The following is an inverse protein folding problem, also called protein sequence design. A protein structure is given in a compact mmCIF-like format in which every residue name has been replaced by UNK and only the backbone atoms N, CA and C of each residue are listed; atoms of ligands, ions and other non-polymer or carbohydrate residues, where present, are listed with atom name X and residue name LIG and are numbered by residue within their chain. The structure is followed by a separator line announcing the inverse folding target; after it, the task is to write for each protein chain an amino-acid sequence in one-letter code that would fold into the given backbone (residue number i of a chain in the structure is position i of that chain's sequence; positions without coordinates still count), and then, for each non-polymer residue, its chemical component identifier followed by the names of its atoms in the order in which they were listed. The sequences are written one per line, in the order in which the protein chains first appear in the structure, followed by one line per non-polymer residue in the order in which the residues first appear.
data_IF_637697511256
#
_entry.id   IF_637697511256
#
_cell.length_a   1.000
_cell.length_b   1.000
_cell.length_c   1.000
_cell.angle_alpha   90.00
_cell.angle_beta   90.00
_cell.angle_gamma   90.00
#
_symmetry.space_group_name_H-M   'P 1'
#
loop_
_entity.id
_entity.type
_entity.pdbx_description
1 polymer ?
#
# COMPACT_ATOMS: atom_id res chain seq x y z
N UNK A 1 15.42 -30.91 -35.91
CA UNK A 1 15.39 -29.26 -35.83
C UNK A 1 14.89 -29.84 -33.93
N UNK A 2 14.87 -29.41 -32.96
CA UNK A 2 14.79 -28.86 -31.82
C UNK A 2 14.08 -27.24 -31.78
N UNK A 3 13.14 -27.30 -32.12
CA UNK A 3 12.70 -25.68 -31.40
C UNK A 3 13.26 -25.64 -30.14
N UNK A 4 13.82 -24.43 -29.72
CA UNK A 4 14.25 -23.90 -27.97
C UNK A 4 13.72 -23.04 -28.28
N UNK A 5 12.62 -22.37 -27.47
CA UNK A 5 11.88 -21.13 -27.35
C UNK A 5 11.16 -21.75 -26.09
N UNK A 6 11.46 -21.56 -24.86
CA UNK A 6 10.85 -21.22 -23.75
C UNK A 6 11.82 -20.95 -22.82
N UNK A 7 12.58 -20.06 -22.24
CA UNK A 7 13.53 -19.77 -20.87
C UNK A 7 13.29 -18.14 -21.15
N UNK A 8 12.37 -17.09 -22.13
CA UNK A 8 11.74 -15.97 -21.85
C UNK A 8 10.99 -15.23 -21.04
N UNK A 9 10.19 -16.45 -20.85
CA UNK A 9 8.62 -16.53 -19.80
C UNK A 9 8.53 -16.04 -18.50
N UNK A 10 9.69 -16.86 -17.53
CA UNK A 10 10.00 -16.74 -16.38
C UNK A 10 10.88 -15.27 -15.66
N UNK A 11 11.27 -14.70 -16.52
CA UNK A 11 11.83 -13.50 -16.36
C UNK A 11 11.14 -12.45 -15.64
N UNK A 12 10.12 -12.59 -17.12
CA UNK A 12 9.04 -11.38 -17.12
C UNK A 12 7.95 -11.24 -15.99
N UNK A 13 7.51 -12.42 -14.87
CA UNK A 13 6.99 -12.42 -14.10
C UNK A 13 7.40 -12.32 -13.14
N UNK A 14 8.88 -12.18 -12.53
CA UNK A 14 9.07 -11.91 -11.52
C UNK A 14 9.58 -10.52 -11.26
N UNK A 15 9.52 -9.73 -12.36
CA UNK A 15 9.88 -8.53 -12.55
C UNK A 15 8.46 -7.74 -12.48
N UNK A 16 7.93 -8.42 -13.21
CA UNK A 16 5.96 -7.77 -12.61
C UNK A 16 6.05 -8.04 -10.82
N UNK A 17 6.42 -8.76 -10.90
CA UNK A 17 5.82 -8.95 -8.60
C UNK A 17 6.54 -8.27 -8.41
N UNK A 18 7.85 -7.48 -8.48
CA UNK A 18 8.79 -6.69 -7.76
C UNK A 18 8.27 -5.29 -8.41
N UNK A 19 7.66 -4.86 -9.45
CA UNK A 19 7.61 -3.53 -9.66
C UNK A 19 5.94 -3.18 -8.71
N UNK A 20 5.50 -4.16 -8.72
CA UNK A 20 4.20 -4.46 -7.97
C UNK A 20 4.19 -4.34 -6.59
N UNK A 21 5.27 -4.90 -5.54
CA UNK A 21 5.84 -4.70 -4.56
C UNK A 21 6.07 -3.44 -4.22
N UNK A 22 6.78 -2.63 -5.13
CA UNK A 22 7.21 -1.35 -4.89
C UNK A 22 6.07 -0.47 -5.49
N UNK A 23 5.55 -0.73 -6.06
CA UNK A 23 4.13 0.31 -6.01
C UNK A 23 3.31 0.08 -4.38
N UNK A 24 3.18 -0.59 -4.02
CA UNK A 24 2.72 -1.15 -2.52
C UNK A 24 3.16 -0.27 -1.58
N UNK A 25 4.71 -0.46 -1.19
CA UNK A 25 5.42 -0.23 -0.46
C UNK A 25 5.41 1.56 -0.61
N UNK A 26 5.60 2.04 -1.96
CA UNK A 26 5.49 3.38 -2.20
C UNK A 26 3.94 3.94 -1.64
N UNK A 27 3.09 3.20 -1.93
CA UNK A 27 1.59 3.46 -1.45
C UNK A 27 1.19 3.50 0.17
N UNK A 28 1.99 2.61 1.06
CA UNK A 28 1.45 2.74 2.24
C UNK A 28 3.03 3.81 2.95
N UNK A 29 3.85 3.80 2.25
CA UNK A 29 4.56 5.02 2.63
C UNK A 29 3.95 6.35 2.27
N UNK A 30 3.31 6.47 1.71
CA UNK A 30 2.57 7.95 1.41
C UNK A 30 1.69 7.90 2.63
N UNK A 31 1.00 6.57 2.28
CA UNK A 31 -0.29 6.56 3.73
C UNK A 31 0.47 6.85 4.94
N UNK A 32 1.21 6.57 5.18
CA UNK A 32 2.10 7.11 6.74
C UNK A 32 2.38 7.88 6.53
N UNK A 33 2.84 8.62 6.00
CA UNK A 33 3.41 10.18 5.63
C UNK A 33 2.03 11.22 5.90
N UNK A 34 1.54 10.58 5.42
CA UNK A 34 -0.50 11.51 5.13
C UNK A 34 -0.97 11.23 6.70
N UNK A 35 -0.72 10.27 7.22
CA UNK A 35 -1.30 10.21 9.11
C UNK A 35 -0.31 10.78 9.93
N UNK A 36 1.09 10.98 9.68
CA UNK A 36 2.01 12.30 10.40
C UNK A 36 1.71 13.06 10.38
N UNK A 37 1.20 13.92 9.41
CA UNK A 37 0.64 14.99 9.15
C UNK A 37 -0.37 15.36 9.58
N UNK A 38 -1.17 14.61 9.45
CA UNK A 38 -2.19 14.61 10.28
C UNK A 38 -2.17 15.04 11.60
N UNK A 39 -1.52 13.96 12.04
CA UNK A 39 -1.23 14.15 13.25
C UNK A 39 -0.83 15.60 13.94
N UNK A 40 0.55 15.76 12.91
CA UNK A 40 1.26 17.30 13.36
C UNK A 40 -0.11 18.56 13.30
N UNK A 41 -0.83 18.09 12.56
CA UNK A 41 -1.87 19.27 12.38
C UNK A 41 -2.83 19.27 13.17
N UNK A 42 -3.47 18.61 14.12
CA UNK A 42 -3.62 17.77 14.77
C UNK A 42 -3.59 18.76 16.23
N UNK A 43 -1.82 18.55 16.53
CA UNK A 43 -1.61 18.81 17.79
C UNK A 43 -1.34 20.16 17.80
N UNK A 44 -0.57 21.08 16.42
CA UNK A 44 -0.90 22.57 15.91
C UNK A 44 -2.03 23.13 16.33
N UNK A 45 -3.24 22.77 15.72
CA UNK A 45 -4.43 23.36 16.49
C UNK A 45 -4.79 22.98 18.16
N UNK A 46 -4.48 22.47 18.76
CA UNK A 46 -4.31 21.92 20.05
C UNK A 46 -3.86 23.00 20.67
N UNK A 47 -2.41 23.06 20.31
CA UNK A 47 -1.21 24.18 20.82
C UNK A 47 -2.20 25.87 20.63
N UNK A 48 -2.48 25.50 19.48
CA UNK A 48 -3.49 27.33 19.03
C UNK A 48 -4.37 27.64 20.10
N UNK A 49 -5.44 26.30 20.07
CA UNK A 49 -6.14 26.66 21.40
C UNK A 49 -5.81 26.82 22.64
N UNK A 50 -4.96 26.16 23.10
CA UNK A 50 -4.35 26.18 24.48
C UNK A 50 -3.98 28.01 24.34
N UNK A 51 -2.47 28.32 23.58
CA UNK A 51 -2.66 29.74 23.74
C UNK A 51 -3.51 30.47 23.72
N UNK A 52 -4.36 30.41 22.91
CA UNK A 52 -5.38 31.06 22.80
C UNK A 52 -6.76 31.31 24.44
N UNK A 53 -6.39 30.08 25.16
CA UNK A 53 -6.92 30.30 26.81
C UNK A 53 -6.03 30.81 27.72
N UNK A 54 -4.96 30.68 27.20
CA UNK A 54 -3.92 31.35 28.11
C UNK A 54 -3.64 32.51 27.85
N UNK A 55 -3.98 33.04 26.48
CA UNK A 55 -3.13 34.60 26.51
C UNK A 55 -4.37 35.25 25.79
N UNK A 56 -5.59 35.29 25.96
CA UNK A 56 -6.59 35.98 25.21
C UNK A 56 -6.46 37.80 24.99
N UNK A 57 -5.54 38.39 25.22
CA UNK A 57 -5.38 39.54 24.96
C UNK A 57 -4.15 39.81 23.72
N UNK A 58 -3.34 38.91 23.41
CA UNK A 58 -2.54 38.66 22.17
C UNK A 58 -2.67 38.32 20.93
N UNK A 59 -3.90 38.09 21.13
CA UNK A 59 -4.19 37.21 20.27
C UNK A 59 -5.70 38.14 19.01
N UNK A 60 -4.83 38.68 18.01
CA UNK A 60 -6.14 39.59 16.72
C UNK A 60 -6.84 38.48 16.65
N UNK A 61 -8.09 38.66 16.93
CA UNK A 61 -9.55 37.83 16.63
C UNK A 61 -9.63 37.27 15.08
N UNK A 62 -9.27 38.27 14.27
CA UNK A 62 -9.95 38.17 12.17
C UNK A 62 -8.42 37.04 12.05
N UNK A 63 -7.25 36.98 12.61
CA UNK A 63 -5.82 35.82 12.21
C UNK A 63 -6.06 34.57 12.58
N UNK A 64 -6.45 34.84 13.72
CA UNK A 64 -6.64 32.94 14.54
C UNK A 64 -7.78 32.02 13.97
N UNK A 65 -8.87 32.80 13.71
CA UNK A 65 -9.96 32.15 13.41
C UNK A 65 -9.62 32.04 11.46
N UNK A 66 -9.48 32.90 10.98
CA UNK A 66 -8.84 32.61 9.39
C UNK A 66 -7.53 31.28 9.43
N UNK A 67 -6.83 31.49 10.20
CA UNK A 67 -5.65 30.41 10.52
C UNK A 67 -6.35 29.23 11.01
N UNK A 68 -7.23 29.01 11.99
CA UNK A 68 -7.45 27.90 12.22
C UNK A 68 -9.11 27.19 11.18
N UNK A 69 -9.50 28.13 10.31
CA UNK A 69 -9.93 27.63 9.03
C UNK A 69 -9.22 27.00 7.89
N UNK A 70 -7.99 27.45 7.92
CA UNK A 70 -7.39 27.10 6.72
C UNK A 70 -6.32 25.63 7.29
N UNK A 71 -5.95 25.46 9.02
CA UNK A 71 -5.62 24.30 9.51
C UNK A 71 -6.77 23.26 9.42
N UNK A 72 -7.91 23.66 9.51
CA UNK A 72 -8.95 22.54 9.13
C UNK A 72 -9.09 22.08 8.02
N UNK A 73 -8.76 23.26 6.99
CA UNK A 73 -9.09 22.88 5.77
C UNK A 73 -7.91 21.94 4.96
N UNK A 74 -6.38 22.15 5.60
CA UNK A 74 -5.81 21.33 5.54
C UNK A 74 -5.66 19.89 5.80
N UNK A 75 -6.29 19.75 7.31
CA UNK A 75 -6.73 19.02 7.51
C UNK A 75 -7.24 17.74 7.14
N UNK A 76 -8.51 18.44 6.69
CA UNK A 76 -9.78 17.71 5.87
C UNK A 76 -9.09 16.85 4.28
N UNK A 77 -8.15 18.30 3.63
CA UNK A 77 -7.54 17.41 2.65
C UNK A 77 -6.88 16.25 2.80
N UNK A 78 -5.69 16.65 3.65
CA UNK A 78 -4.92 15.54 4.26
C UNK A 78 -5.89 13.90 4.19
N UNK A 79 -6.82 14.14 5.15
CA UNK A 79 -7.92 12.96 5.38
C UNK A 79 -8.63 12.40 4.35
N UNK A 80 -8.55 13.04 2.89
CA UNK A 80 -9.33 12.89 1.80
C UNK A 80 -8.05 11.78 1.07
N UNK A 81 -6.89 12.60 1.19
CA UNK A 81 -5.84 12.07 0.55
C UNK A 81 -5.46 10.67 0.95
N UNK A 82 -5.46 10.54 2.19
CA UNK A 82 -5.14 9.76 3.08
C UNK A 82 -5.99 8.14 2.54
N UNK A 83 -7.46 8.46 2.66
CA UNK A 83 -8.53 7.58 1.95
C UNK A 83 -8.12 7.40 0.25
N UNK A 84 -8.06 8.02 -0.19
CA UNK A 84 -7.77 8.21 -1.25
C UNK A 84 -6.43 7.07 -1.45
N UNK A 85 -5.64 7.44 -1.20
CA UNK A 85 -4.52 6.44 -0.65
C UNK A 85 -4.74 4.54 -0.36
N UNK A 86 -5.54 4.52 0.93
CA UNK A 86 -5.70 3.67 1.57
C UNK A 86 -6.73 2.65 -0.02
N UNK A 87 -7.41 3.22 -0.14
CA UNK A 87 -8.05 2.74 -1.38
C UNK A 87 -7.59 2.40 -2.89
N UNK A 88 -6.47 2.82 -3.00
CA UNK A 88 -5.39 2.88 -4.39
C UNK A 88 -4.56 1.42 -3.44
N UNK A 89 -3.83 1.32 -2.09
CA UNK A 89 -3.15 0.39 -2.05
C UNK A 89 -4.04 -0.55 -2.33
N UNK A 90 -5.42 -1.04 -1.21
CA UNK A 90 -5.97 -2.28 -1.14
C UNK A 90 -6.28 -2.22 -3.07
N UNK A 91 -6.10 -1.97 -3.91
CA UNK A 91 -6.42 -1.89 -5.13
C UNK A 91 -5.00 -2.79 -5.91
N UNK A 92 -3.78 -2.33 -5.16
CA UNK A 92 -3.03 -2.59 -5.83
C UNK A 92 -2.90 -4.16 -4.77
N UNK A 93 -2.95 -4.44 -3.73
CA UNK A 93 -2.86 -5.62 -3.49
C UNK A 93 -3.39 -6.85 -4.05
N UNK A 94 -5.14 -6.55 -4.08
CA UNK A 94 -5.62 -6.96 -5.04
C UNK A 94 -4.89 -7.66 -6.49
N UNK A 95 -4.87 -6.79 -6.71
CA UNK A 95 -3.93 -7.02 -7.58
C UNK A 95 -2.59 -8.03 -8.10
N UNK A 96 -1.85 -8.00 -6.49
CA UNK A 96 -0.87 -8.30 -6.68
C UNK A 96 -1.27 -9.99 -5.85
N UNK A 97 -1.93 -9.95 -5.11
CA UNK A 97 -2.74 -11.42 -4.81
C UNK A 97 -3.22 -11.94 -6.29
N UNK A 98 -3.77 -11.19 -7.46
CA UNK A 98 -4.04 -11.83 -8.73
C UNK A 98 -2.74 -12.75 -9.48
N UNK A 99 -2.04 -12.04 -9.15
CA UNK A 99 -0.75 -12.17 -10.02
C UNK A 99 -0.16 -13.48 -9.43
N UNK A 100 0.17 -13.64 -7.98
CA UNK A 100 0.78 -14.79 -7.41
C UNK A 100 -0.46 -15.72 -7.28
N UNK A 101 -1.81 -15.80 -7.69
CA UNK A 101 -2.55 -17.06 -8.19
C UNK A 101 -1.94 -17.17 -9.66
N UNK A 102 -1.77 -16.19 -10.30
CA UNK A 102 -1.82 -16.86 -12.02
C UNK A 102 -0.32 -17.63 -11.90
N UNK A 103 1.14 -17.07 -10.84
CA UNK A 103 2.33 -17.74 -10.74
C UNK A 103 1.94 -19.49 -10.12
N UNK A 104 1.34 -19.21 -8.91
CA UNK A 104 1.29 -20.61 -8.73
C UNK A 104 0.69 -21.34 -9.59
N UNK A 105 -0.15 -21.34 -10.18
CA UNK A 105 -0.87 -21.99 -11.61
C UNK A 105 -0.55 -22.73 -12.26
N UNK A 106 0.80 -21.47 -13.15
CA UNK A 106 2.06 -21.52 -13.75
C UNK A 106 2.95 -22.47 -13.39
N UNK A 107 3.61 -22.04 -11.89
CA UNK A 107 4.24 -23.55 -11.57
C UNK A 107 4.09 -25.05 -11.47
N UNK A 108 2.68 -24.92 -10.88
CA UNK A 108 1.92 -26.55 -11.12
C UNK A 108 1.88 -26.77 -12.08
N UNK A 109 1.50 -26.12 -13.45
CA UNK A 109 1.36 -26.83 -14.58
C UNK A 109 2.51 -27.16 -14.84
N UNK A 110 3.62 -26.52 -14.76
CA UNK A 110 5.11 -26.74 -15.07
C UNK A 110 5.53 -28.05 -14.43
N UNK A 111 5.28 -28.87 -13.33
CA UNK A 111 5.20 -29.73 -12.37
C UNK A 111 4.58 -30.89 -12.70
N UNK A 112 3.26 -30.60 -13.25
CA UNK A 112 2.21 -31.92 -13.87
C UNK A 112 3.10 -31.75 -15.08
N UNK A 113 3.62 -31.37 -16.08
CA UNK A 113 4.29 -31.39 -17.11
C UNK A 113 5.83 -31.89 -17.26
N UNK A 114 5.92 -32.42 -15.99
CA UNK A 114 7.26 -32.97 -15.59
C UNK A 114 8.48 -31.90 -16.06
N UNK A 115 8.15 -30.73 -16.25
CA UNK A 115 9.32 -30.04 -16.79
C UNK A 115 10.30 -29.25 -15.89
N UNK A 116 11.26 -29.40 -15.82
CA UNK A 116 12.17 -29.13 -14.85
C UNK A 116 12.18 -29.71 -13.54
N UNK A 117 12.64 -29.31 -12.41
CA UNK A 117 12.58 -29.75 -11.31
C UNK A 117 11.13 -29.82 -10.35
N UNK A 118 10.66 -30.40 -10.67
CA UNK A 118 8.97 -31.07 -10.23
C UNK A 118 8.48 -30.44 -8.31
N UNK A 119 9.67 -30.93 -8.08
CA UNK A 119 9.49 -30.66 -6.60
C UNK A 119 10.24 -28.85 -6.30
N UNK A 120 11.00 -28.83 -6.80
CA UNK A 120 11.23 -27.00 -6.61
C UNK A 120 10.13 -25.76 -7.31
N UNK A 121 9.21 -26.30 -8.68
CA UNK A 121 7.61 -26.11 -8.55
C UNK A 121 6.89 -26.34 -8.04
N UNK A 122 6.22 -27.29 -7.12
CA UNK A 122 5.53 -27.56 -6.44
C UNK A 122 5.77 -26.45 -4.87
N UNK A 123 7.06 -26.56 -4.33
CA UNK A 123 7.00 -25.08 -3.15
C UNK A 123 7.40 -24.17 -3.87
N UNK A 124 7.45 -23.56 -4.96
CA UNK A 124 7.27 -22.32 -5.56
C UNK A 124 5.60 -21.96 -5.51
N UNK A 125 5.00 -22.79 -6.19
CA UNK A 125 3.53 -22.42 -5.93
C UNK A 125 2.75 -22.47 -4.87
N UNK A 126 3.23 -23.33 -3.82
CA UNK A 126 2.73 -23.22 -2.45
C UNK A 126 3.24 -21.92 -1.90
N UNK A 127 4.16 -21.25 -1.99
CA UNK A 127 4.90 -20.12 -1.28
C UNK A 127 4.20 -18.90 -2.44
N UNK A 128 3.83 -18.55 -3.57
CA UNK A 128 3.15 -18.06 -4.47
C UNK A 128 1.46 -17.80 -3.67
N UNK A 129 1.23 -18.77 -3.33
CA UNK A 129 -0.34 -18.89 -3.23
C UNK A 129 -0.28 -18.25 -1.53
N UNK A 130 0.99 -18.97 -0.68
CA UNK A 130 0.89 -17.81 0.53
C UNK A 130 1.15 -16.18 0.23
N UNK A 131 1.98 -15.85 -0.48
CA UNK A 131 2.01 -14.51 -0.73
C UNK A 131 0.35 -14.28 -1.45
N UNK A 132 0.01 -14.43 -2.18
CA UNK A 132 -1.46 -13.78 -2.54
C UNK A 132 -2.61 -14.17 -0.89
N UNK A 133 -1.94 -15.09 -0.34
CA UNK A 133 -3.45 -15.01 0.83
C UNK A 133 -2.97 -13.73 1.64
N UNK A 134 -1.45 -13.52 1.88
CA UNK A 134 -1.10 -12.26 2.84
C UNK A 134 -1.66 -10.89 2.13
N UNK A 135 -1.62 -10.41 0.76
CA UNK A 135 -2.35 -9.77 0.03
C UNK A 135 -3.62 -9.38 0.06
N UNK A 136 -4.29 -11.17 0.02
CA UNK A 136 -5.88 -10.47 0.18
C UNK A 136 -6.20 -10.22 1.75
N UNK A 137 -5.09 -10.41 2.54
CA UNK A 137 -5.18 -10.01 4.31
C UNK A 137 -5.10 -8.31 4.17
N UNK A 138 -4.11 -8.16 3.66
CA UNK A 138 -3.47 -6.68 3.24
C UNK A 138 -4.74 -5.56 2.59
N UNK A 139 -5.33 -6.31 1.15
CA UNK A 139 -6.52 -5.62 0.68
C UNK A 139 -7.60 -5.76 1.49
N UNK A 140 -8.41 -6.12 2.39
CA UNK A 140 -9.33 -6.36 3.44
C UNK A 140 -8.59 -5.40 4.73
N UNK A 141 -7.56 -4.76 5.34
CA UNK A 141 -7.35 -4.00 5.85
C UNK A 141 -7.14 -5.08 7.41
N UNK A 142 -7.37 -6.28 7.04
CA UNK A 142 -6.98 -7.15 8.40
C UNK A 142 -5.79 -7.38 8.75
N UNK A 143 -4.65 -6.89 8.19
CA UNK A 143 -3.56 -7.19 8.18
C UNK A 143 -3.22 -6.17 9.39
N UNK A 144 -3.21 -5.77 10.27
CA UNK A 144 -2.41 -4.85 11.58
C UNK A 144 -4.03 -4.27 12.46
N UNK A 145 -4.75 -5.19 12.84
CA UNK A 145 -4.77 -4.52 14.52
C UNK A 145 -3.91 -5.50 15.59
#
# INVERSE_FOLDING_TARGET
MVGGYGIGMVEHVSDRNEESRERVQRARERAQRADERAAQVRQRIEELVETRERFPREVTPGSTRRQAQQAAEQAEQAAQEAAQADVEARAGYRWAARAHRENAAQHERTAQEGLGDESWHRERAAQERQEARQDDLDARGDASS
#
